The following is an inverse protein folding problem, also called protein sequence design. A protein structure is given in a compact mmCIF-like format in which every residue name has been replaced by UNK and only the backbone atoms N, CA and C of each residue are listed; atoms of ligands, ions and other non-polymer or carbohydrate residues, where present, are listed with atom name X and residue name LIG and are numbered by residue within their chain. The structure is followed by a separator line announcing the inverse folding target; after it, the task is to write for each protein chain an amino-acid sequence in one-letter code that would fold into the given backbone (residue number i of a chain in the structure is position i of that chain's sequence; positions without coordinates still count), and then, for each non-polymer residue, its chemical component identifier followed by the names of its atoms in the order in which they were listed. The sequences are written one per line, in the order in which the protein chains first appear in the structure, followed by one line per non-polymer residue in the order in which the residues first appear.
data_IF_874772187759
#
_entry.id   IF_874772187759
#
_cell.length_a   1.000
_cell.length_b   1.000
_cell.length_c   1.000
_cell.angle_alpha   90.00
_cell.angle_beta   90.00
_cell.angle_gamma   90.00
#
_symmetry.space_group_name_H-M   'P 1'
#
loop_
_entity.id
_entity.type
_entity.pdbx_description
1 polymer ?
#
# COMPACT_ATOMS: atom_id res chain seq x y z
N UNK A 1 -17.68 -10.78 -23.19
CA UNK A 1 -18.95 -10.32 -22.25
C UNK A 1 -18.53 -8.72 -22.15
N UNK A 2 -17.14 -8.48 -22.35
CA UNK A 2 -16.55 -6.30 -22.12
C UNK A 2 -17.13 -6.01 -22.67
N UNK A 3 -17.51 -6.01 -24.18
CA UNK A 3 -17.71 -4.97 -25.01
C UNK A 3 -18.80 -3.94 -24.53
N UNK A 4 -19.82 -4.64 -24.00
CA UNK A 4 -21.38 -4.35 -23.75
C UNK A 4 -21.33 -3.49 -22.80
N UNK A 5 -20.47 -4.05 -21.39
CA UNK A 5 -20.17 -3.08 -20.28
C UNK A 5 -19.23 -2.08 -20.57
N UNK A 6 -18.44 -1.95 -21.49
CA UNK A 6 -17.83 -1.09 -22.04
C UNK A 6 -18.63 -0.18 -22.96
N UNK A 7 -19.55 -0.29 -23.77
CA UNK A 7 -20.74 0.69 -24.40
C UNK A 7 -21.59 1.08 -23.40
N UNK A 8 -22.35 0.98 -22.32
CA UNK A 8 -22.81 1.68 -21.13
C UNK A 8 -21.81 2.09 -20.28
N UNK A 9 -20.68 2.17 -20.07
CA UNK A 9 -20.00 2.17 -19.05
C UNK A 9 -18.49 2.41 -19.76
N UNK A 10 -18.46 3.34 -20.46
CA UNK A 10 -17.27 3.72 -21.14
C UNK A 10 -15.76 4.18 -20.15
N UNK A 11 -14.97 3.29 -20.35
CA UNK A 11 -13.71 3.66 -19.62
C UNK A 11 -13.39 5.09 -19.56
N UNK A 12 -13.21 5.78 -18.56
CA UNK A 12 -13.38 6.93 -18.21
C UNK A 12 -12.28 7.55 -16.81
N UNK A 13 -10.91 8.37 -17.57
CA UNK A 13 -9.66 8.91 -16.42
C UNK A 13 -10.24 9.02 -14.97
N UNK A 14 -9.75 8.20 -14.12
CA UNK A 14 -10.30 8.54 -12.84
C UNK A 14 -10.58 9.62 -12.06
N UNK A 15 -9.68 10.42 -12.59
CA UNK A 15 -9.49 11.59 -11.88
C UNK A 15 -10.70 13.10 -13.31
N UNK A 16 -10.32 13.63 -14.52
CA UNK A 16 -11.08 14.41 -15.41
C UNK A 16 -12.56 14.01 -16.23
N UNK A 17 -12.46 12.28 -15.73
CA UNK A 17 -13.98 12.08 -16.99
C UNK A 17 -13.68 11.89 -18.14
N UNK A 18 -12.65 12.31 -19.02
CA UNK A 18 -12.29 12.17 -19.90
C UNK A 18 -12.44 10.17 -20.73
N UNK A 19 -12.61 10.24 -21.62
CA UNK A 19 -12.44 8.78 -22.36
C UNK A 19 -11.40 8.63 -22.20
N UNK A 20 -10.89 6.84 -22.17
CA UNK A 20 -9.70 6.44 -22.25
C UNK A 20 -9.94 5.38 -22.94
N UNK A 21 -8.61 4.81 -23.11
CA UNK A 21 -8.81 3.12 -23.63
C UNK A 21 -9.32 2.28 -23.21
N UNK A 22 -9.21 1.97 -21.81
CA UNK A 22 -9.41 0.80 -20.88
C UNK A 22 -9.99 1.53 -19.50
N UNK A 23 -10.49 0.06 -18.64
CA UNK A 23 -10.78 0.50 -17.55
C UNK A 23 -9.74 0.64 -16.30
N UNK A 24 -9.51 1.20 -15.66
CA UNK A 24 -8.67 1.23 -14.76
C UNK A 24 -7.24 1.82 -15.61
N UNK A 25 -7.28 3.36 -16.54
CA UNK A 25 -6.31 3.70 -16.80
C UNK A 25 -6.39 5.39 -16.55
N UNK A 26 -5.45 5.93 -16.88
CA UNK A 26 -5.60 7.12 -17.01
C UNK A 26 -5.25 8.34 -18.03
N UNK A 27 -5.88 9.24 -18.37
CA UNK A 27 -5.43 10.05 -19.57
C UNK A 27 -3.99 10.53 -19.49
N UNK A 28 -3.27 10.81 -20.30
CA UNK A 28 -1.36 11.23 -20.28
C UNK A 28 -1.20 12.49 -19.69
N UNK A 29 -1.99 13.27 -19.35
CA UNK A 29 -2.27 14.80 -18.71
C UNK A 29 -2.33 14.39 -17.23
N UNK A 30 -3.47 13.56 -17.31
CA UNK A 30 -3.58 13.59 -15.29
C UNK A 30 -2.60 12.32 -14.81
N UNK A 31 -2.27 11.52 -15.74
CA UNK A 31 -0.87 10.90 -15.14
C UNK A 31 0.39 11.21 -14.64
N UNK A 32 0.63 12.41 -15.71
CA UNK A 32 1.81 12.87 -15.67
C UNK A 32 2.02 13.92 -14.63
N UNK A 33 0.84 14.24 -13.73
CA UNK A 33 0.48 15.11 -12.74
C UNK A 33 0.86 14.34 -11.62
N UNK A 34 0.43 13.49 -11.52
CA UNK A 34 0.84 12.55 -9.78
C UNK A 34 1.34 11.25 -10.07
N UNK A 35 1.95 11.16 -11.47
CA UNK A 35 2.90 9.97 -11.07
C UNK A 35 4.83 10.69 -11.25
N UNK A 36 5.46 10.04 -9.75
CA UNK A 36 6.43 10.93 -9.73
C UNK A 36 6.68 9.50 -9.09
N UNK A 37 7.63 8.68 -9.16
CA UNK A 37 8.56 8.12 -8.52
C UNK A 37 9.92 8.29 -8.04
N UNK A 38 9.67 8.14 -6.94
CA UNK A 38 10.69 8.47 -6.30
C UNK A 38 11.25 7.69 -4.82
N UNK A 39 12.91 7.65 -4.80
CA UNK A 39 13.40 6.73 -3.36
C UNK A 39 14.07 7.76 -2.65
N UNK A 40 13.59 7.47 -1.01
CA UNK A 40 13.53 7.86 -0.16
C UNK A 40 15.13 6.44 1.28
N UNK A 41 16.27 7.06 1.28
CA UNK A 41 17.29 6.20 1.40
C UNK A 41 16.97 5.89 3.05
N UNK A 42 17.49 4.97 3.08
CA UNK A 42 17.40 4.48 5.20
C UNK A 42 17.54 5.38 5.91
N UNK A 43 18.86 6.98 5.74
CA UNK A 43 19.14 7.39 6.90
C UNK A 43 17.98 8.40 7.43
N UNK A 44 16.61 8.31 6.22
CA UNK A 44 15.75 9.14 6.86
C UNK A 44 14.61 8.48 7.24
N UNK A 45 14.46 7.25 7.84
CA UNK A 45 13.63 6.03 7.91
C UNK A 45 14.05 4.91 8.98
N UNK A 46 14.07 5.10 10.11
CA UNK A 46 14.47 4.24 11.17
C UNK A 46 13.72 2.70 11.29
N UNK A 47 14.47 1.51 10.90
CA UNK A 47 14.64 0.46 10.19
C UNK A 47 14.04 -0.28 9.19
N UNK A 48 13.74 0.73 8.29
CA UNK A 48 13.86 0.40 6.83
C UNK A 48 15.17 0.63 6.00
N UNK A 49 15.18 -0.40 5.14
CA UNK A 49 16.35 -0.26 4.05
C UNK A 49 16.27 1.13 2.94
N UNK A 50 15.05 1.46 2.68
CA UNK A 50 14.84 2.31 1.67
C UNK A 50 13.26 2.47 1.32
N UNK A 51 12.58 3.19 0.61
CA UNK A 51 11.50 3.66 0.29
C UNK A 51 10.93 3.96 -1.08
N UNK A 52 10.50 3.25 -1.79
CA UNK A 52 9.66 3.76 -2.78
C UNK A 52 8.25 4.66 -2.86
N UNK A 53 8.37 6.16 -3.20
CA UNK A 53 7.01 6.42 -3.12
C UNK A 53 7.02 6.29 -4.46
N UNK A 54 5.53 6.29 -5.32
CA UNK A 54 5.07 5.80 -6.35
C UNK A 54 4.03 7.29 -7.31
N UNK A 55 4.03 7.96 -6.89
CA UNK A 55 3.10 8.98 -7.00
C UNK A 55 3.05 10.26 -5.67
N UNK A 56 2.44 11.36 -6.09
CA UNK A 56 2.20 12.62 -5.35
C UNK A 56 0.88 12.73 -5.06
N UNK A 57 0.47 11.89 -3.04
CA UNK A 57 -1.02 12.07 -3.05
C UNK A 57 -1.31 13.43 -3.17
N UNK A 58 -2.00 14.21 -4.57
CA UNK A 58 -2.68 15.21 -4.58
C UNK A 58 -3.82 14.99 -5.87
N UNK A 59 -4.40 15.67 -6.18
CA UNK A 59 -5.73 15.80 -7.50
C UNK A 59 -6.25 14.13 -7.45
N UNK A 60 -6.38 14.06 -8.94
CA UNK A 60 -6.54 12.88 -8.96
C UNK A 60 -6.28 11.74 -8.15
N UNK A 61 -5.19 11.22 -7.71
CA UNK A 61 -4.83 10.01 -7.04
C UNK A 61 -5.25 10.29 -5.53
N UNK A 62 -5.09 11.32 -5.12
CA UNK A 62 -6.03 11.64 -3.84
C UNK A 62 -7.44 11.19 -3.63
N UNK A 63 -8.01 11.61 -4.53
CA UNK A 63 -9.82 11.30 -5.33
C UNK A 63 -9.81 9.93 -5.23
N UNK A 64 -8.97 8.99 -6.12
CA UNK A 64 -8.83 7.76 -6.21
C UNK A 64 -8.73 7.07 -4.87
N UNK A 65 -7.59 7.51 -4.19
CA UNK A 65 -7.34 6.78 -2.48
C UNK A 65 -8.35 7.25 -1.96
N UNK A 66 -9.06 8.16 -1.81
CA UNK A 66 -10.10 8.74 -1.00
C UNK A 66 -11.54 7.65 -1.03
N UNK A 67 -11.97 7.73 -2.73
CA UNK A 67 -13.01 6.97 -2.84
C UNK A 67 -12.99 4.98 -2.64
N UNK A 68 -11.58 4.56 -3.31
CA UNK A 68 -11.74 3.15 -2.55
C UNK A 68 -11.65 3.15 -1.29
N UNK A 69 -11.18 4.06 -0.40
CA UNK A 69 -11.12 3.82 1.04
C UNK A 69 -12.82 4.12 1.93
N UNK A 70 -13.64 5.03 0.97
CA UNK A 70 -14.52 5.39 1.88
C UNK A 70 -16.39 5.93 0.90
N UNK A 71 -15.97 5.54 -0.29
CA UNK A 71 -16.94 5.51 -1.12
C UNK A 71 -17.50 4.01 -1.69
N UNK A 72 -16.92 3.09 -1.24
CA UNK A 72 -17.18 1.95 -1.65
C UNK A 72 -16.52 1.85 -3.08
N UNK A 73 -15.92 2.11 -3.52
CA UNK A 73 -15.55 2.04 -5.39
C UNK A 73 -14.37 1.82 -5.24
N UNK A 74 -14.35 0.14 -4.53
CA UNK A 74 -13.15 -1.05 -4.88
C UNK A 74 -12.49 -0.74 -6.28
N UNK A 75 -13.43 -1.08 -7.10
CA UNK A 75 -13.26 -1.28 -8.92
C UNK A 75 -12.67 0.09 -9.47
N UNK A 76 -12.21 1.08 -8.29
CA UNK A 76 -11.29 1.93 -9.19
C UNK A 76 -10.00 1.79 -8.70
N UNK A 77 -9.91 0.67 -7.86
CA UNK A 77 -8.16 -0.10 -7.18
C UNK A 77 -7.45 0.16 -8.87
N UNK A 78 -7.76 -0.35 -9.85
CA UNK A 78 -6.90 -1.14 -11.03
C UNK A 78 -6.48 0.55 -11.57
N UNK A 79 -6.64 1.72 -11.20
CA UNK A 79 -6.36 2.83 -11.88
C UNK A 79 -4.38 2.87 -10.82
N UNK A 80 -4.19 2.19 -9.99
CA UNK A 80 -2.89 1.97 -9.04
C UNK A 80 -2.04 1.46 -10.60
N UNK A 81 -2.19 0.25 -11.16
CA UNK A 81 -1.40 -0.53 -11.94
C UNK A 81 -0.58 0.55 -12.94
N UNK A 82 -0.76 1.52 -13.90
CA UNK A 82 0.14 2.22 -14.33
C UNK A 82 1.39 2.98 -13.42
N UNK A 83 1.13 3.07 -12.52
CA UNK A 83 2.33 3.70 -11.31
C UNK A 83 3.10 2.50 -11.23
N UNK A 84 2.67 0.81 -10.86
CA UNK A 84 3.08 -0.32 -10.67
C UNK A 84 4.07 -0.48 -11.71
N UNK A 85 3.19 -0.39 -13.16
CA UNK A 85 4.19 -0.99 -14.65
C UNK A 85 5.01 0.08 -14.50
N UNK A 86 4.77 1.19 -14.26
CA UNK A 86 6.05 2.39 -14.59
C UNK A 86 6.80 2.69 -13.19
N UNK A 87 6.74 2.03 -12.04
CA UNK A 87 7.99 1.54 -11.45
C UNK A 87 8.82 -0.19 -11.79
N UNK A 88 7.85 -0.77 -12.41
CA UNK A 88 8.32 -2.29 -12.69
C UNK A 88 9.75 -2.21 -14.12
N UNK A 89 9.78 -1.13 -15.34
CA UNK A 89 9.91 -0.59 -16.37
C UNK A 89 11.31 -0.19 -15.59
N UNK A 90 11.37 0.70 -14.58
CA UNK A 90 12.49 1.74 -14.51
C UNK A 90 13.05 1.81 -13.36
N UNK A 91 13.12 0.20 -12.65
CA UNK A 91 13.63 -0.14 -11.08
C UNK A 91 13.73 -1.53 -10.79
N UNK A 92 14.22 -1.92 -10.51
CA UNK A 92 15.13 -3.44 -9.18
C UNK A 92 14.79 -3.37 -8.00
N UNK A 93 13.70 -4.29 -7.53
CA UNK A 93 14.22 -4.44 -6.20
C UNK A 93 14.88 -5.23 -5.58
N UNK A 94 15.55 -5.19 -4.82
CA UNK A 94 16.81 -6.51 -4.74
C UNK A 94 15.98 -7.39 -4.02
N UNK A 95 16.80 -8.60 -3.91
CA UNK A 95 15.88 -9.98 -3.66
C UNK A 95 14.97 -9.72 -2.38
N UNK A 96 13.93 -10.28 -2.72
CA UNK A 96 12.82 -10.05 -1.41
C UNK A 96 12.10 -11.42 -1.73
N UNK A 97 11.53 -11.86 -0.57
CA UNK A 97 11.21 -13.17 -0.21
C UNK A 97 9.39 -12.66 0.08
N UNK A 98 9.18 -11.98 0.98
CA UNK A 98 7.75 -11.66 1.27
C UNK A 98 7.43 -10.28 1.41
N UNK A 99 6.01 -10.50 0.73
CA UNK A 99 5.51 -9.19 0.53
C UNK A 99 4.21 -8.90 1.56
N UNK A 100 3.97 -7.78 2.42
CA UNK A 100 3.22 -7.66 3.60
C UNK A 100 2.43 -6.48 3.36
N UNK A 101 1.42 -6.60 3.58
CA UNK A 101 0.31 -5.47 3.57
C UNK A 101 0.42 -4.79 4.97
N UNK A 102 0.29 -3.24 5.13
CA UNK A 102 0.52 -2.71 6.14
C UNK A 102 -1.52 -3.26 6.32
N UNK A 103 -1.83 -3.35 7.73
CA UNK A 103 -3.20 -4.04 8.04
C UNK A 103 -3.73 -2.42 8.16
N UNK A 104 -5.07 -2.62 7.83
CA UNK A 104 -6.42 -1.91 8.15
C UNK A 104 -6.68 -2.42 9.86
N UNK A 105 -7.17 -1.28 10.77
CA UNK A 105 -7.92 -2.10 11.90
C UNK A 105 -8.96 -2.57 11.89
N UNK A 106 -9.35 -3.53 12.38
CA UNK A 106 -10.77 -4.51 12.70
C UNK A 106 -11.73 -3.62 12.20
N UNK A 107 -11.97 -2.40 13.11
CA UNK A 107 -13.11 -1.96 13.30
C UNK A 107 -13.53 -0.77 11.69
N UNK A 108 -12.13 -0.69 10.65
CA UNK A 108 -12.10 -0.42 9.91
C UNK A 108 -12.51 -1.41 8.64
N UNK A 109 -11.68 -2.70 8.98
CA UNK A 109 -12.23 -3.66 7.99
C UNK A 109 -13.42 -3.96 7.90
N UNK A 110 -14.24 -4.34 9.48
CA UNK A 110 -15.60 -4.45 9.46
C UNK A 110 -16.52 -3.33 8.57
N UNK A 111 -16.60 -2.11 8.39
CA UNK A 111 -17.18 -1.21 7.81
C UNK A 111 -17.00 -1.58 6.83
N UNK A 112 -15.39 -1.36 6.11
CA UNK A 112 -15.32 -1.36 4.52
C UNK A 112 -15.29 -2.78 4.01
N UNK A 113 -15.12 -3.43 4.39
CA UNK A 113 -15.05 -5.17 3.86
C UNK A 113 -13.69 -5.52 3.32
N UNK A 114 -12.98 -4.72 3.14
CA UNK A 114 -11.92 -4.94 2.50
C UNK A 114 -9.81 -4.19 3.19
N UNK A 115 -9.50 -4.57 2.57
CA UNK A 115 -8.15 -3.84 3.08
C UNK A 115 -7.55 -2.95 1.88
N UNK A 116 -7.98 -1.64 1.39
CA UNK A 116 -7.08 -1.11 0.50
C UNK A 116 -5.95 -1.48 -0.18
N UNK A 117 -4.71 -1.39 0.37
CA UNK A 117 -3.49 -2.38 0.08
C UNK A 117 -3.69 -3.71 -0.47
N UNK A 118 -4.33 -4.11 -0.10
CA UNK A 118 -4.88 -5.45 -1.04
C UNK A 118 -5.27 -5.85 -2.39
N UNK A 119 -6.07 -4.45 -2.80
CA UNK A 119 -6.85 -4.05 -4.08
C UNK A 119 -5.77 -3.37 -4.79
N UNK A 120 -4.72 -2.81 -4.35
CA UNK A 120 -3.63 -1.74 -5.12
C UNK A 120 -2.72 -3.14 -5.18
N UNK A 121 -2.28 -3.42 -4.23
CA UNK A 121 -0.71 -4.33 -4.34
C UNK A 121 -0.66 -5.75 -4.83
N UNK A 122 -2.30 -6.28 -4.08
CA UNK A 122 -1.93 -8.19 -3.83
C UNK A 122 -1.81 -8.83 -5.66
N UNK A 123 -2.11 -8.65 -6.74
CA UNK A 123 -2.48 -8.99 -8.01
C UNK A 123 -1.31 -8.68 -8.61
N UNK A 124 -0.81 -7.47 -8.70
CA UNK A 124 1.04 -6.93 -8.91
C UNK A 124 2.18 -7.94 -8.54
N UNK A 125 1.59 -8.58 -6.90
CA UNK A 125 2.81 -9.38 -6.51
C UNK A 125 2.52 -10.88 -6.95
N UNK A 126 1.17 -11.27 -7.05
CA UNK A 126 1.01 -12.59 -7.96
C UNK A 126 1.51 -12.80 -9.32
N UNK A 127 1.50 -11.29 -9.69
CA UNK A 127 1.58 -11.54 -11.26
C UNK A 127 3.49 -11.95 -11.46
N UNK A 128 4.10 -11.24 -10.35
CA UNK A 128 5.14 -11.88 -10.72
C UNK A 128 5.96 -12.86 -9.10
N UNK A 129 5.32 -13.31 -8.76
CA UNK A 129 5.35 -14.64 -7.93
C UNK A 129 6.11 -16.09 -8.40
N UNK A 130 5.78 -16.13 -9.57
CA UNK A 130 6.82 -17.03 -10.36
C UNK A 130 7.82 -16.56 -10.84
N UNK A 131 8.08 -15.35 -11.36
CA UNK A 131 9.34 -14.68 -11.80
C UNK A 131 10.31 -14.28 -10.14
N UNK A 132 9.71 -13.50 -9.57
CA UNK A 132 10.83 -13.14 -8.04
C UNK A 132 10.43 -14.04 -7.08
N UNK A 133 9.82 -15.07 -7.22
CA UNK A 133 9.59 -15.66 -5.82
C UNK A 133 9.05 -15.06 -4.66
N UNK A 134 8.34 -14.06 -5.00
CA UNK A 134 7.33 -13.50 -4.38
C UNK A 134 6.18 -14.11 -3.38
N UNK A 135 6.46 -14.09 -2.00
CA UNK A 135 4.55 -14.40 -1.27
C UNK A 135 4.24 -13.24 -0.92
N UNK A 136 2.87 -13.48 -1.13
CA UNK A 136 2.09 -12.44 -0.40
C UNK A 136 1.94 -12.52 0.97
N UNK A 137 2.01 -12.37 2.28
CA UNK A 137 1.57 -12.46 3.61
C UNK A 137 0.65 -11.27 4.44
N UNK A 138 -0.14 -11.49 4.29
CA UNK A 138 -1.30 -10.77 6.08
C UNK A 138 -0.85 -11.29 7.00
N UNK A 139 0.54 -11.22 7.57
CA UNK A 139 1.48 -11.25 8.81
C UNK A 139 0.69 -10.59 9.91
N UNK A 140 0.84 -9.36 9.67
CA UNK A 140 0.20 -8.02 10.64
C UNK A 140 -0.70 -8.35 10.90
N UNK A 141 -0.99 -7.49 12.52
CA UNK A 141 -2.28 -7.16 12.97
C UNK A 141 -2.45 -5.62 13.06
N UNK A 142 -3.16 -4.62 12.94
CA UNK A 142 -3.11 -3.54 13.74
C UNK A 142 -3.90 -3.29 15.33
N UNK A 143 -3.14 -2.99 16.06
CA UNK A 143 -3.95 -2.62 17.49
C UNK A 143 -5.26 -1.50 17.13
N UNK A 144 -6.28 -1.44 17.47
CA UNK A 144 -7.09 -0.43 17.61
C UNK A 144 -6.54 0.13 19.32
N UNK A 145 -5.98 1.75 18.81
CA UNK A 145 -5.64 2.48 19.61
C UNK A 145 -6.74 2.99 20.56
N UNK A 146 -7.14 2.33 21.87
CA UNK A 146 -8.31 2.78 22.72
C UNK A 146 -7.75 3.99 23.75
N UNK A 147 -7.84 5.37 22.96
CA UNK A 147 -7.47 6.34 23.92
C UNK A 147 -7.01 7.66 23.16
N UNK A 148 -7.18 8.79 23.71
CA UNK A 148 -7.07 9.94 23.09
C UNK A 148 -5.68 10.49 23.02
N UNK A 149 -4.87 10.05 22.27
CA UNK A 149 -3.59 10.42 21.87
C UNK A 149 -3.42 12.20 22.19
N UNK A 150 -4.26 13.13 22.13
CA UNK A 150 -4.10 14.24 22.59
C UNK A 150 -3.13 14.75 24.05
N UNK A 151 -3.36 13.72 24.81
CA UNK A 151 -2.87 13.64 25.91
C UNK A 151 -1.89 13.04 26.13
N UNK A 152 -0.82 12.46 25.87
CA UNK A 152 0.29 11.68 25.72
C UNK A 152 1.46 12.32 25.45
N UNK A 153 2.53 11.87 26.21
CA UNK A 153 3.90 12.39 27.01
C UNK A 153 4.62 12.18 25.51
N UNK A 154 5.76 12.31 24.77
CA UNK A 154 6.74 11.95 23.72
C UNK A 154 6.86 10.45 24.09
N UNK A 155 7.43 10.25 25.23
CA UNK A 155 7.72 8.90 25.73
C UNK A 155 6.33 7.77 25.49
N UNK A 156 5.06 8.11 26.21
CA UNK A 156 4.27 7.14 26.16
C UNK A 156 3.82 7.63 24.09
N UNK A 157 3.99 8.33 23.42
CA UNK A 157 4.14 7.94 22.16
C UNK A 157 4.92 7.02 21.22
N UNK A 158 5.94 6.82 21.91
CA UNK A 158 7.15 6.10 21.83
C UNK A 158 6.80 4.99 21.81
N UNK A 159 6.33 4.73 22.83
CA UNK A 159 5.46 3.28 23.21
C UNK A 159 4.17 3.11 23.17
N UNK A 160 3.76 3.60 22.28
CA UNK A 160 2.20 3.53 21.56
C UNK A 160 2.63 3.16 20.29
N UNK A 161 3.61 3.64 19.86
CA UNK A 161 3.96 3.29 18.23
C UNK A 161 4.75 1.72 18.38
N UNK A 162 5.11 1.32 19.57
CA UNK A 162 5.70 0.03 19.33
C UNK A 162 4.44 -1.54 19.87
N UNK A 163 3.45 -0.77 19.89
CA UNK A 163 2.34 -1.02 20.21
C UNK A 163 1.11 -1.09 18.61
N UNK A 164 1.46 -0.56 17.80
CA UNK A 164 0.58 -0.23 17.39
C UNK A 164 0.23 -1.28 16.09
N UNK A 165 1.17 -2.68 16.20
CA UNK A 165 0.78 -3.88 15.57
C UNK A 165 1.57 -4.70 16.08
N UNK A 166 1.11 -6.32 16.20
CA UNK A 166 1.07 -7.67 16.26
C UNK A 166 1.53 -8.16 15.09
N UNK A 167 2.20 -9.54 15.37
CA UNK A 167 2.38 -10.27 14.34
C UNK A 167 1.41 -11.60 14.54
N UNK A 168 1.15 -11.82 13.72
CA UNK A 168 0.16 -13.31 13.99
C UNK A 168 1.28 -14.32 14.22
N UNK A 169 0.98 -15.20 15.35
CA UNK A 169 1.63 -16.10 15.73
C UNK A 169 2.01 -17.01 14.70
N UNK A 170 1.27 -17.49 13.98
CA UNK A 170 2.08 -18.91 12.94
C UNK A 170 2.85 -18.12 11.88
N UNK A 171 2.53 -17.05 11.79
CA UNK A 171 4.03 -16.39 10.49
C UNK A 171 5.10 -16.36 11.42
N UNK A 172 5.19 -16.40 12.55
CA UNK A 172 6.74 -15.90 12.95
C UNK A 172 7.87 -16.61 12.57
N UNK A 173 7.23 -18.10 12.26
CA UNK A 173 9.15 -18.57 11.78
C UNK A 173 8.95 -18.25 10.27
N UNK A 174 7.70 -17.91 9.36
CA UNK A 174 7.91 -17.67 8.17
C UNK A 174 8.74 -16.52 8.31
N UNK A 175 8.77 -15.72 8.72
CA UNK A 175 9.35 -13.95 9.03
C UNK A 175 11.05 -14.17 9.39
N UNK A 176 11.18 -15.38 9.78
CA UNK A 176 12.78 -15.24 10.41
C UNK A 176 14.41 -15.42 8.84
N UNK A 177 14.89 -14.58 9.18
CA UNK A 177 15.95 -14.14 7.96
C UNK A 177 15.36 -13.92 6.95
N UNK A 178 14.23 -13.29 6.46
CA UNK A 178 13.38 -12.60 5.25
C UNK A 178 13.46 -11.30 5.03
N UNK A 179 13.93 -11.18 3.76
CA UNK A 179 13.65 -10.37 3.19
C UNK A 179 12.54 -9.39 2.84
N UNK A 180 11.96 -8.51 3.36
CA UNK A 180 10.62 -7.83 3.13
C UNK A 180 10.43 -7.19 2.67
N UNK A 181 9.46 -6.92 2.17
CA UNK A 181 8.83 -5.69 1.01
C UNK A 181 7.49 -5.12 2.12
N UNK A 182 7.66 -4.08 2.29
CA UNK A 182 6.11 -3.41 3.13
C UNK A 182 5.26 -2.71 2.15
N UNK A 183 3.87 -2.79 1.85
CA UNK A 183 3.55 -2.13 1.15
C UNK A 183 2.31 -1.08 1.57
N UNK A 184 1.89 -0.26 1.77
CA UNK A 184 0.75 0.61 2.03
C UNK A 184 0.65 1.75 1.01
N UNK A 185 -0.26 2.54 1.13
CA UNK A 185 -1.70 3.13 0.01
C UNK A 185 -0.99 4.66 0.30
N UNK A 186 -0.28 5.71 1.40
CA UNK A 186 -0.50 6.70 1.56
C UNK A 186 0.82 6.70 2.64
N UNK A 187 2.05 7.18 1.96
CA UNK A 187 3.27 7.79 3.06
C UNK A 187 3.01 9.61 3.39
N UNK A 188 2.97 9.31 4.63
CA UNK A 188 3.08 10.99 4.92
C UNK A 188 4.44 10.93 6.49
N UNK A 189 4.67 10.43 7.25
CA UNK A 189 5.34 10.94 8.08
C UNK A 189 6.29 9.02 7.81
N UNK A 190 5.62 8.31 7.43
CA UNK A 190 6.67 7.65 7.91
C UNK A 190 6.21 6.47 8.68
N UNK A 191 5.59 6.86 9.55
CA UNK A 191 5.59 6.74 11.43
C UNK A 191 4.86 5.22 11.35
N UNK A 192 3.73 4.72 10.07
CA UNK A 192 3.54 3.40 10.40
C UNK A 192 4.36 2.51 9.72
N UNK A 193 5.05 2.83 8.85
CA UNK A 193 5.55 1.56 8.07
C UNK A 193 7.35 1.57 9.16
N UNK A 194 7.58 2.64 9.56
CA UNK A 194 8.32 2.55 11.20
C UNK A 194 7.97 1.50 11.86
N UNK A 195 6.95 1.80 12.47
CA UNK A 195 6.65 0.89 13.70
C UNK A 195 6.29 -0.40 13.02
N UNK A 196 5.69 -1.03 12.07
CA UNK A 196 5.88 -2.28 10.81
C UNK A 196 7.27 -2.73 11.00
N UNK A 197 8.39 -2.01 10.59
CA UNK A 197 9.53 -2.65 10.15
C UNK A 197 10.17 -2.76 11.55
N UNK A 198 9.88 -2.19 12.62
CA UNK A 198 10.48 -2.22 14.22
C UNK A 198 9.52 -3.55 14.73
N UNK A 199 8.54 -4.29 14.37
CA UNK A 199 8.08 -5.13 14.90
C UNK A 199 8.77 -6.55 14.08
N UNK A 200 8.75 -6.45 13.24
CA UNK A 200 9.41 -7.08 11.92
C UNK A 200 10.63 -7.95 12.43
N UNK A 201 11.79 -6.65 12.33
CA UNK A 201 13.27 -7.00 12.69
C UNK A 201 13.52 -7.49 13.96
N UNK A 202 12.54 -7.41 14.99
CA UNK A 202 12.28 -8.19 16.45
C UNK A 202 11.92 -9.05 16.56
N UNK A 203 11.40 -9.42 15.01
CA UNK A 203 10.82 -11.05 14.95
C UNK A 203 11.99 -11.83 13.91
N UNK A 204 13.07 -11.12 14.02
CA UNK A 204 13.71 -12.10 12.88
C UNK A 204 14.53 -11.32 11.61
N UNK A 205 13.45 -10.30 10.94
CA UNK A 205 13.09 -10.26 9.64
C UNK A 205 14.20 -9.59 9.40
#
# INVERSE_FOLDING_TARGET
MGWLLDFLYPPTCPHCGCPVKEQGTWCPSCLDKVLDIRFLQADQLEGLDGLWILGRYQGGLRSLIHDVKFNDKSSQAACVKPFLFTFDQAHCLPPINLVLPIPISQAKRQVRGYNQVDLFFKEWVQDRADYYNWQWLDALIKETSQGDMWHMSQLERKRHVDKLFNIKKEYLQALEGKELLLVDDIYTTGATLVAAAHILRQAGA
#
